data_IF_220962499300
#
_entry.id   IF_220962499300
#
_cell.length_a   1.000
_cell.length_b   1.000
_cell.length_c   1.000
_cell.angle_alpha   90.00
_cell.angle_beta   90.00
_cell.angle_gamma   90.00
#
_symmetry.space_group_name_H-M   'P 1'
#
loop_
_entity.id
_entity.type
_entity.pdbx_description
1 polymer ?
#
# COMPACT_ATOMS: atom_id res chain seq x y z
N UNK A 1 -21.76 -5.23 -4.25
CA UNK A 1 -21.30 -4.09 -3.73
C UNK A 1 -21.78 -3.08 -4.88
N UNK A 2 -22.00 -1.49 -4.91
CA UNK A 2 -22.43 -0.79 -5.76
C UNK A 2 -21.50 -0.11 -6.42
N UNK A 3 -21.20 0.58 -7.37
CA UNK A 3 -20.26 2.01 -7.41
C UNK A 3 -20.85 3.08 -6.80
N UNK A 4 -19.96 4.03 -7.26
CA UNK A 4 -20.44 5.39 -6.62
C UNK A 4 -21.00 5.54 -7.78
N UNK A 5 -22.28 6.61 -7.35
CA UNK A 5 -22.83 7.42 -8.48
C UNK A 5 -22.42 8.05 -9.79
N UNK A 6 -21.45 8.63 -9.14
CA UNK A 6 -20.80 9.56 -10.15
C UNK A 6 -19.95 8.29 -11.08
N UNK A 7 -20.11 7.70 -10.83
CA UNK A 7 -19.29 6.58 -11.49
C UNK A 7 -20.47 5.81 -13.18
N UNK A 8 -19.73 6.28 -14.25
CA UNK A 8 -20.93 6.03 -15.38
C UNK A 8 -21.09 4.41 -15.39
N UNK A 9 -21.78 3.85 -16.35
CA UNK A 9 -22.40 2.43 -16.38
C UNK A 9 -21.54 1.96 -17.24
N UNK A 10 -21.04 3.02 -18.70
CA UNK A 10 -19.88 2.16 -19.12
C UNK A 10 -18.40 2.43 -18.78
N UNK A 11 -18.28 3.34 -17.10
CA UNK A 11 -16.89 3.02 -16.59
C UNK A 11 -16.98 1.69 -15.78
N UNK A 12 -18.31 1.38 -14.99
CA UNK A 12 -18.70 0.07 -14.35
C UNK A 12 -18.10 -0.69 -14.84
N UNK A 13 -18.72 -1.15 -16.53
CA UNK A 13 -18.52 -2.48 -16.99
C UNK A 13 -16.56 -2.83 -17.19
N UNK A 14 -16.33 -1.40 -17.85
CA UNK A 14 -15.10 -1.25 -17.52
C UNK A 14 -14.14 -1.86 -16.49
N UNK A 15 -14.42 -1.10 -15.76
CA UNK A 15 -13.80 -1.01 -13.96
C UNK A 15 -14.17 -2.91 -13.41
N UNK A 16 -15.08 -3.44 -13.59
CA UNK A 16 -15.32 -4.59 -13.52
C UNK A 16 -14.85 -5.84 -14.09
N UNK A 17 -14.19 -5.77 -15.78
CA UNK A 17 -13.82 -6.49 -16.38
C UNK A 17 -12.08 -6.17 -15.89
N UNK A 18 -11.63 -5.10 -15.65
CA UNK A 18 -10.15 -4.99 -14.89
C UNK A 18 -10.53 -5.77 -13.75
N UNK A 19 -10.91 -5.44 -13.03
CA UNK A 19 -10.85 -6.00 -11.47
C UNK A 19 -10.77 -7.47 -11.48
N UNK A 20 -11.56 -8.04 -12.68
CA UNK A 20 -11.91 -9.89 -12.55
C UNK A 20 -10.28 -10.00 -13.73
N UNK A 21 -9.79 -9.39 -14.02
CA UNK A 21 -8.51 -9.53 -14.93
C UNK A 21 -7.57 -9.52 -14.14
N UNK A 22 -7.24 -8.33 -12.85
CA UNK A 22 -6.64 -7.88 -12.12
C UNK A 22 -5.98 -9.52 -11.26
N UNK A 23 -7.30 -9.71 -10.69
CA UNK A 23 -7.10 -10.43 -8.88
C UNK A 23 -6.69 -12.27 -10.04
N UNK A 24 -6.56 -12.45 -11.57
CA UNK A 24 -5.78 -13.43 -11.95
C UNK A 24 -4.63 -12.98 -12.24
N UNK A 25 -4.33 -12.43 -12.52
CA UNK A 25 -2.90 -11.69 -12.66
C UNK A 25 -1.12 -11.44 -11.81
N UNK A 26 -2.36 -10.63 -11.02
CA UNK A 26 -1.73 -10.24 -9.18
C UNK A 26 -1.43 -11.80 -8.66
N UNK A 27 -1.63 -12.78 -8.67
CA UNK A 27 -1.34 -13.65 -8.14
C UNK A 27 -2.31 -14.01 -6.66
N UNK A 28 -0.98 -13.76 -5.84
CA UNK A 28 -1.44 -14.09 -4.23
C UNK A 28 -2.08 -12.92 -3.71
N UNK A 29 -3.23 -12.81 -3.20
CA UNK A 29 -3.84 -11.52 -2.46
C UNK A 29 -4.13 -11.85 -1.14
N UNK A 30 -4.18 -11.14 0.05
CA UNK A 30 -4.50 -11.32 1.16
C UNK A 30 -6.11 -10.69 0.89
N UNK A 31 -7.24 -11.16 2.39
CA UNK A 31 -8.50 -10.58 2.30
C UNK A 31 -8.79 -9.41 2.60
N UNK A 32 -7.28 -8.81 3.23
CA UNK A 32 -7.95 -7.20 3.59
C UNK A 32 -7.41 -6.48 2.39
N UNK A 33 -6.31 -6.99 1.23
CA UNK A 33 -5.61 -6.15 0.13
C UNK A 33 -6.96 -6.53 -0.95
N UNK A 34 -7.47 -7.81 -1.08
CA UNK A 34 -8.80 -7.36 -1.92
C UNK A 34 -9.43 -6.87 -1.47
N UNK A 35 -10.16 -6.53 -0.41
CA UNK A 35 -11.42 -5.79 -0.02
C UNK A 35 -11.11 -4.12 0.08
N UNK A 36 -10.06 -3.80 -0.08
CA UNK A 36 -9.27 -2.35 -0.21
C UNK A 36 -8.87 -2.25 -1.41
N UNK A 37 -9.34 -3.27 -2.65
CA UNK A 37 -8.29 -3.27 -4.27
C UNK A 37 -9.86 -3.43 -4.25
N UNK A 38 -11.02 -3.49 -3.93
CA UNK A 38 -12.63 -3.75 -4.47
C UNK A 38 -13.40 -1.90 -4.23
N UNK A 39 -12.64 -1.51 -2.73
CA UNK A 39 -13.03 -0.51 -2.66
C UNK A 39 -12.81 0.39 -3.37
N UNK A 40 -11.34 0.39 -3.87
CA UNK A 40 -10.44 1.89 -4.66
C UNK A 40 -11.49 1.61 -6.10
N UNK A 41 -11.90 0.17 -6.50
CA UNK A 41 -12.33 -0.07 -8.16
C UNK A 41 -13.99 0.49 -7.83
N UNK A 42 -14.67 0.16 -7.08
CA UNK A 42 -16.02 0.57 -7.13
C UNK A 42 -16.35 2.21 -6.88
N UNK A 43 -15.19 3.03 -6.59
CA UNK A 43 -15.06 4.15 -6.14
C UNK A 43 -14.69 5.18 -7.36
N UNK A 44 -14.45 4.02 -8.65
CA UNK A 44 -14.27 4.61 -9.91
C UNK A 44 -12.43 4.51 -10.55
N UNK A 45 -12.20 3.87 -9.87
CA UNK A 45 -10.49 3.88 -9.99
C UNK A 45 -10.18 2.63 -10.66
N UNK A 46 -9.23 2.24 -11.70
CA UNK A 46 -8.16 1.31 -12.39
C UNK A 46 -7.78 0.50 -10.93
N UNK A 47 -7.42 -0.87 -11.12
CA UNK A 47 -6.84 -1.22 -9.95
C UNK A 47 -5.01 -1.58 -10.77
N UNK A 48 -5.54 -1.05 -11.69
CA UNK A 48 -3.28 -0.98 -12.70
C UNK A 48 -3.34 0.75 -12.34
N UNK A 49 -3.98 1.67 -11.31
CA UNK A 49 -2.64 2.67 -11.17
C UNK A 49 -3.14 3.26 -9.84
N UNK A 50 -2.81 4.01 -9.17
CA UNK A 50 -2.68 4.19 -7.67
C UNK A 50 -2.23 5.79 -7.49
N UNK A 51 -3.48 6.24 -6.44
CA UNK A 51 -3.65 7.80 -6.26
C UNK A 51 -2.38 8.22 -5.38
N UNK A 52 -1.58 7.72 -5.30
CA UNK A 52 -0.28 8.50 -3.99
C UNK A 52 0.89 8.83 -5.34
N UNK A 53 0.88 8.56 -6.68
CA UNK A 53 1.78 8.87 -7.63
C UNK A 53 3.44 7.85 -7.24
N UNK A 54 2.93 6.81 -6.74
CA UNK A 54 4.37 5.58 -6.56
C UNK A 54 4.67 5.09 -7.54
N UNK A 55 6.47 5.33 -7.42
CA UNK A 55 6.59 4.46 -8.52
C UNK A 55 7.63 3.39 -8.36
N UNK A 56 7.98 2.38 -9.05
CA UNK A 56 9.09 2.00 -9.23
C UNK A 56 10.80 2.33 -9.04
N UNK A 57 11.19 1.48 -8.50
CA UNK A 57 12.91 2.24 -9.23
C UNK A 57 13.29 1.86 -10.81
N UNK A 58 12.84 1.44 -11.96
CA UNK A 58 12.40 1.72 -13.30
C UNK A 58 11.83 2.87 -13.85
N UNK A 59 11.00 3.68 -12.68
CA UNK A 59 9.91 4.72 -12.89
C UNK A 59 8.83 4.28 -13.20
N UNK A 60 8.25 2.88 -13.41
CA UNK A 60 7.06 3.07 -13.91
C UNK A 60 6.01 2.88 -12.82
N UNK A 61 5.18 3.64 -12.97
CA UNK A 61 4.25 3.76 -11.73
C UNK A 61 3.08 2.51 -11.58
N UNK A 62 3.34 1.96 -10.36
CA UNK A 62 2.45 1.18 -9.48
C UNK A 62 0.96 0.92 -9.69
N UNK A 63 1.09 -0.26 -8.95
CA UNK A 63 -0.36 -0.66 -9.36
C UNK A 63 -0.83 -0.47 -8.09
N UNK A 64 -2.03 -0.31 -7.72
CA UNK A 64 -2.80 -0.29 -6.74
C UNK A 64 -2.31 -1.14 -5.03
N UNK A 65 -2.31 -2.35 -5.69
CA UNK A 65 -1.68 -3.39 -4.33
C UNK A 65 -0.10 -3.18 -4.28
N UNK A 66 0.33 -2.96 -5.10
CA UNK A 66 1.87 -2.41 -4.98
C UNK A 66 2.10 -1.51 -4.32
N UNK A 67 1.63 -0.25 -4.75
CA UNK A 67 1.28 0.43 -4.00
C UNK A 67 1.22 0.29 -2.51
N UNK A 68 0.19 -0.16 -1.90
CA UNK A 68 -0.28 -0.62 -0.54
C UNK A 68 1.10 -1.38 0.05
N UNK A 69 1.38 -2.23 -0.75
CA UNK A 69 2.61 -3.17 -0.32
C UNK A 69 4.04 -2.37 0.36
N UNK A 70 4.24 -1.52 -0.54
CA UNK A 70 5.35 -0.55 -0.26
C UNK A 70 5.19 0.32 0.58
N UNK A 71 4.17 0.85 0.78
CA UNK A 71 3.72 1.56 2.02
C UNK A 71 3.50 0.45 3.28
N UNK A 72 3.44 -0.46 3.44
CA UNK A 72 3.25 -1.25 4.49
C UNK A 72 5.04 -1.61 4.40
N UNK A 73 5.36 -2.07 3.92
CA UNK A 73 6.93 -2.27 3.80
C UNK A 73 7.67 -0.36 4.28
N UNK A 74 7.31 -0.28 3.98
CA UNK A 74 7.80 1.42 4.53
C UNK A 74 7.89 1.52 6.00
N UNK A 75 6.64 1.22 6.16
CA UNK A 75 6.03 1.14 7.57
C UNK A 75 6.97 0.33 8.15
N UNK A 76 6.60 -1.09 8.57
CA UNK A 76 7.52 -1.87 8.80
C UNK A 76 8.97 -1.41 8.99
N UNK A 77 9.79 -1.00 8.07
CA UNK A 77 11.06 -0.34 8.07
C UNK A 77 11.24 0.66 9.46
N UNK A 78 10.06 1.98 8.94
CA UNK A 78 9.91 3.11 10.12
C UNK A 78 10.09 2.49 11.41
N UNK A 79 8.97 1.16 11.66
CA UNK A 79 8.84 0.58 12.72
C UNK A 79 9.71 -0.09 13.55
N UNK A 80 10.69 -0.83 12.68
CA UNK A 80 11.98 -0.99 13.17
C UNK A 80 13.39 0.02 13.78
N UNK A 81 13.22 1.01 13.20
CA UNK A 81 13.84 2.19 13.08
C UNK A 81 13.22 2.47 14.79
N UNK A 82 12.99 2.48 15.39
CA UNK A 82 12.30 3.31 16.34
C UNK A 82 12.37 1.91 17.47
N UNK A 83 12.71 0.67 17.08
CA UNK A 83 12.82 -0.36 17.91
C UNK A 83 14.67 -0.46 18.28
N UNK A 84 15.31 0.42 17.25
CA UNK A 84 16.85 0.42 17.37
C UNK A 84 17.25 1.42 17.87
N UNK A 85 16.81 2.80 17.57
CA UNK A 85 16.69 3.93 18.69
C UNK A 85 17.09 3.65 20.43
N UNK A 86 16.14 2.23 20.64
CA UNK A 86 15.70 2.43 22.13
C UNK A 86 17.69 1.95 22.91
N UNK A 87 18.51 1.95 22.12
CA UNK A 87 19.68 1.86 22.93
C UNK A 87 20.79 2.59 22.37
N UNK A 88 21.18 3.08 23.69
CA UNK A 88 22.17 4.12 24.43
C UNK A 88 21.65 5.41 24.32
N UNK A 89 20.95 5.51 25.83
CA UNK A 89 21.19 6.54 26.87
C UNK A 89 21.34 6.47 28.20
N UNK A 90 21.60 4.85 28.08
CA UNK A 90 21.97 4.26 29.53
C UNK A 90 23.25 4.35 29.95
N UNK A 91 23.78 3.85 28.79
CA UNK A 91 25.47 3.55 28.94
C UNK A 91 26.25 5.39 29.06
N UNK A 92 25.71 6.26 28.85
CA UNK A 92 26.18 7.93 28.91
C UNK A 92 27.08 8.09 30.61
N UNK A 93 25.39 7.25 31.04
CA UNK A 93 25.53 7.91 32.72
C UNK A 93 26.30 7.13 33.94
N UNK A 94 26.96 5.91 33.02
CA UNK A 94 27.89 4.91 33.61
C UNK A 94 29.11 5.57 33.58
N UNK A 95 29.36 6.16 32.45
CA UNK A 95 30.77 6.89 32.47
C UNK A 95 30.76 7.87 33.03
N UNK A 96 30.00 9.15 33.07
CA UNK A 96 29.98 10.28 33.68
C UNK A 96 30.36 9.91 35.22
N UNK A 97 29.12 8.93 35.91
CA UNK A 97 29.62 8.79 37.39
C UNK A 97 31.27 8.11 37.96
N UNK A 98 31.78 7.81 37.47
CA UNK A 98 32.77 7.42 37.35
C UNK A 98 34.39 8.25 37.48
N UNK A 99 34.20 9.20 37.62
CA UNK A 99 35.17 10.48 37.89
C UNK A 99 35.05 10.96 39.41
#
# INVERSE_FOLDING_TARGET
>A
MMFNEDVSAELQDILEIELHRYKREIGHMTKEEWNLLVNWVYSGHSPYTNGDGVFDDDGWPLDFINTLRSWNEMQEYSDSLDDETSCDYADLNILLASK
#
